data_IF_250420647263
#
_entry.id   IF_250420647263
#
_cell.length_a   1.000
_cell.length_b   1.000
_cell.length_c   1.000
_cell.angle_alpha   90.00
_cell.angle_beta   90.00
_cell.angle_gamma   90.00
#
_symmetry.space_group_name_H-M   'P 1'
#
loop_
_entity.id
_entity.type
_entity.pdbx_description
1 polymer ?
#
# COMPACT_ATOMS: atom_id res chain seq x y z
N UNK A 1 -15.42 -12.17 8.34
CA UNK A 1 -15.22 -11.33 7.33
C UNK A 1 -15.35 -12.63 6.25
N UNK A 2 -16.56 -12.48 5.21
CA UNK A 2 -16.53 -13.60 4.09
C UNK A 2 -15.24 -13.42 2.70
N UNK A 3 -14.96 -14.61 2.77
CA UNK A 3 -13.96 -14.62 1.74
C UNK A 3 -14.01 -14.14 0.50
N UNK A 4 -15.34 -13.66 0.26
CA UNK A 4 -16.05 -13.00 -0.96
C UNK A 4 -15.13 -11.42 -0.67
N UNK A 5 -16.34 -10.83 0.38
CA UNK A 5 -15.74 -9.52 0.67
C UNK A 5 -14.04 -9.39 1.19
N UNK A 6 -13.14 -10.10 1.67
CA UNK A 6 -12.17 -9.92 1.58
C UNK A 6 -11.49 -9.85 0.23
N UNK A 7 -11.17 -10.43 -0.91
CA UNK A 7 -10.90 -10.60 -2.10
C UNK A 7 -11.83 -9.09 -2.76
N UNK A 8 -12.75 -8.74 -2.53
CA UNK A 8 -13.30 -7.68 -3.24
C UNK A 8 -12.51 -6.14 -2.66
N UNK A 9 -12.33 -6.42 -1.33
CA UNK A 9 -11.41 -5.39 -0.32
C UNK A 9 -10.28 -5.31 -0.83
N UNK A 10 -9.60 -6.66 -0.97
CA UNK A 10 -8.26 -6.45 -1.50
C UNK A 10 -7.87 -6.16 -2.73
N UNK A 11 -8.70 -6.38 -3.55
CA UNK A 11 -8.95 -6.05 -4.85
C UNK A 11 -8.98 -4.40 -5.49
N UNK A 12 -10.04 -3.52 -4.90
CA UNK A 12 -9.64 -2.43 -4.54
C UNK A 12 -8.49 -1.53 -3.86
N UNK A 13 -7.57 -2.14 -3.02
CA UNK A 13 -6.49 -1.31 -2.81
C UNK A 13 -5.72 -1.84 -3.83
N UNK A 14 -5.70 -2.86 -4.40
CA UNK A 14 -4.46 -3.30 -5.39
C UNK A 14 -4.89 -2.28 -6.90
N UNK A 15 -5.80 -2.02 -6.99
CA UNK A 15 -6.12 -1.30 -8.02
C UNK A 15 -5.48 0.52 -7.80
N UNK A 16 -5.86 0.60 -6.69
CA UNK A 16 -5.85 2.26 -5.91
C UNK A 16 -3.79 2.13 -6.09
N UNK A 17 -3.13 1.04 -5.34
CA UNK A 17 -1.59 0.96 -5.39
C UNK A 17 -1.21 0.81 -6.65
N UNK A 18 -1.73 0.25 -7.85
CA UNK A 18 -1.24 0.27 -9.23
C UNK A 18 -1.33 1.22 -9.80
N UNK A 19 -2.52 2.28 -9.91
CA UNK A 19 -2.88 3.79 -9.99
C UNK A 19 -1.42 4.56 -9.74
N UNK A 20 -1.37 4.66 -8.34
CA UNK A 20 -0.06 5.23 -7.59
C UNK A 20 0.54 5.26 -7.90
N UNK A 21 1.68 4.05 -7.92
CA UNK A 21 3.12 3.62 -8.45
C UNK A 21 3.02 3.32 -10.04
N UNK A 22 1.87 3.62 -10.65
CA UNK A 22 2.12 3.07 -12.71
C UNK A 22 2.52 4.85 -12.79
N UNK A 23 2.00 5.60 -11.64
CA UNK A 23 2.37 7.51 -12.21
C UNK A 23 3.83 7.67 -11.91
N UNK A 24 5.31 6.99 -11.80
CA UNK A 24 6.13 6.91 -11.98
C UNK A 24 6.21 6.84 -13.88
N UNK A 25 6.00 5.77 -14.14
CA UNK A 25 5.67 5.31 -15.53
C UNK A 25 5.26 6.05 -16.16
N UNK A 26 4.34 7.06 -16.06
CA UNK A 26 3.27 8.23 -17.18
C UNK A 26 4.38 9.21 -17.83
N UNK A 27 4.36 9.61 -18.77
CA UNK A 27 4.63 11.03 -19.39
C UNK A 27 4.05 12.03 -18.60
N UNK A 28 4.42 13.31 -17.95
CA UNK A 28 4.51 14.64 -17.56
C UNK A 28 3.58 15.27 -17.83
N UNK A 29 2.62 15.08 -18.55
CA UNK A 29 1.09 15.54 -19.38
C UNK A 29 0.06 14.56 -19.22
N UNK A 30 0.36 13.09 -18.57
CA UNK A 30 -0.42 11.80 -18.39
C UNK A 30 -0.11 12.13 -17.10
N UNK A 31 0.55 12.48 -16.12
CA UNK A 31 0.64 12.28 -14.60
C UNK A 31 -0.55 12.96 -13.98
N UNK A 32 -1.03 12.34 -12.97
CA UNK A 32 -2.04 12.59 -11.74
C UNK A 32 -1.16 13.81 -11.67
N UNK A 33 -2.10 14.78 -10.90
CA UNK A 33 -1.94 15.97 -10.48
C UNK A 33 -1.16 15.82 -9.10
N UNK A 34 -1.53 14.65 -8.38
CA UNK A 34 -1.19 14.01 -6.82
C UNK A 34 0.41 14.45 -6.37
N UNK A 35 0.79 14.55 -5.80
CA UNK A 35 2.35 15.01 -5.09
C UNK A 35 2.87 14.24 -4.02
N UNK A 36 3.70 13.10 -4.20
CA UNK A 36 4.30 12.41 -2.94
C UNK A 36 5.00 13.31 -2.44
N UNK A 37 4.67 13.30 -0.50
CA UNK A 37 5.70 14.10 0.26
C UNK A 37 6.71 13.05 0.54
N UNK A 38 7.99 13.54 0.73
CA UNK A 38 9.28 13.04 0.88
C UNK A 38 9.44 12.07 1.51
N UNK A 39 8.66 11.31 2.41
CA UNK A 39 8.03 10.15 3.34
C UNK A 39 7.73 9.40 2.53
N UNK A 40 6.56 10.05 1.59
CA UNK A 40 5.70 8.73 0.52
C UNK A 40 7.38 8.29 -0.41
N UNK A 41 7.69 9.60 -0.88
CA UNK A 41 8.50 8.92 -1.98
C UNK A 41 9.70 8.08 -1.20
N UNK A 42 10.16 8.05 0.09
CA UNK A 42 11.06 7.23 0.06
C UNK A 42 10.56 5.73 0.79
N UNK A 43 9.46 5.99 0.61
CA UNK A 43 8.74 4.93 1.66
C UNK A 43 8.72 3.70 0.41
N UNK A 44 7.78 4.30 -1.12
CA UNK A 44 7.97 3.66 -2.37
C UNK A 44 9.41 3.18 -2.56
N UNK A 45 10.20 4.12 -2.55
CA UNK A 45 11.67 3.58 -3.41
C UNK A 45 12.51 2.17 -2.66
N UNK A 46 12.27 2.25 -1.19
CA UNK A 46 12.19 1.35 -0.28
C UNK A 46 11.18 0.13 -0.68
N UNK A 47 10.16 -0.11 -1.04
CA UNK A 47 9.02 -0.74 -1.97
C UNK A 47 9.50 -1.44 -2.79
N UNK A 48 10.04 -0.20 -3.83
CA UNK A 48 10.36 -1.14 -4.98
C UNK A 48 11.94 -1.83 -5.36
N UNK A 49 12.89 -1.22 -3.97
CA UNK A 49 14.05 -2.03 -4.13
C UNK A 49 13.79 -3.53 -3.28
N UNK A 50 13.01 -3.91 -2.42
CA UNK A 50 12.37 -4.65 -2.02
C UNK A 50 11.65 -5.91 -3.16
N UNK A 51 11.06 -5.24 -3.81
CA UNK A 51 10.48 -6.41 -4.77
C UNK A 51 11.40 -6.45 -5.96
N UNK A 52 12.19 -5.97 -6.19
CA UNK A 52 13.21 -6.02 -7.66
C UNK A 52 13.85 -7.32 -6.64
N UNK A 53 14.42 -7.13 -5.67
CA UNK A 53 15.33 -8.15 -4.59
C UNK A 53 14.66 -9.36 -5.00
N UNK A 54 13.77 -9.27 -4.80
CA UNK A 54 12.39 -10.58 -4.37
C UNK A 54 12.33 -11.13 -5.92
N UNK A 55 12.19 -10.29 -6.57
CA UNK A 55 12.28 -10.87 -8.28
C UNK A 55 12.96 -11.44 -8.79
N UNK A 56 14.30 -10.99 -7.98
CA UNK A 56 15.99 -11.24 -8.64
C UNK A 56 16.46 -12.92 -8.30
N UNK A 57 15.37 -13.23 -6.92
CA UNK A 57 15.47 -14.15 -6.36
C UNK A 57 14.42 -15.54 -6.34
N UNK A 58 13.77 -14.69 -7.42
CA UNK A 58 12.54 -15.80 -8.15
C UNK A 58 12.98 -16.19 -9.62
N UNK A 59 14.14 -14.96 -10.28
CA UNK A 59 14.64 -15.56 -11.42
C UNK A 59 15.72 -16.57 -10.94
N UNK A 60 16.86 -16.56 -9.79
CA UNK A 60 17.43 -17.45 -9.35
C UNK A 60 17.20 -18.98 -9.17
N UNK A 61 15.63 -18.75 -9.24
CA UNK A 61 14.88 -19.97 -8.93
C UNK A 61 14.72 -20.70 -7.48
N UNK A 62 14.87 -19.35 -7.01
CA UNK A 62 14.69 -20.01 -5.20
C UNK A 62 12.83 -19.83 -4.92
N UNK A 63 12.46 -20.61 -3.62
CA UNK A 63 10.75 -20.80 -4.00
C UNK A 63 10.94 -20.41 -2.62
N UNK A 64 9.15 -21.10 -2.05
CA UNK A 64 8.46 -20.95 -0.94
C UNK A 64 9.17 -21.79 0.05
N UNK A 65 10.23 -23.01 -0.10
CA UNK A 65 11.35 -23.19 0.58
C UNK A 65 12.62 -22.70 1.10
N UNK A 66 13.22 -21.58 0.33
CA UNK A 66 14.45 -20.99 0.46
C UNK A 66 13.96 -19.96 1.89
N UNK A 67 15.13 -20.04 2.70
CA UNK A 67 14.93 -18.79 3.85
C UNK A 67 15.06 -17.23 3.42
N UNK A 68 16.11 -17.27 2.25
CA UNK A 68 16.51 -15.98 2.03
C UNK A 68 14.87 -15.46 1.07
N UNK A 69 14.36 -16.13 0.38
CA UNK A 69 13.34 -16.46 -0.27
C UNK A 69 12.01 -15.60 0.53
N UNK A 70 12.01 -16.53 1.58
CA UNK A 70 11.06 -15.77 2.50
C UNK A 70 11.36 -14.66 3.04
N UNK A 71 12.41 -14.42 3.61
CA UNK A 71 12.62 -13.40 3.91
C UNK A 71 12.61 -12.16 2.84
N UNK A 72 13.23 -12.03 1.66
CA UNK A 72 12.69 -11.27 1.08
C UNK A 72 11.00 -11.04 0.45
N UNK A 73 10.54 -12.26 0.89
CA UNK A 73 8.67 -11.46 0.60
C UNK A 73 8.30 -10.97 1.84
N UNK A 74 8.92 -11.68 3.24
CA UNK A 74 8.67 -10.72 4.26
C UNK A 74 9.09 -8.93 4.30
N UNK A 75 10.03 -9.07 3.73
CA UNK A 75 10.40 -7.58 3.47
C UNK A 75 9.64 -6.79 2.72
N UNK A 76 9.04 -7.37 1.63
CA UNK A 76 7.88 -6.51 0.56
C UNK A 76 7.16 -6.47 1.25
N UNK A 77 6.61 -7.24 2.31
CA UNK A 77 5.23 -6.82 2.50
C UNK A 77 5.53 -6.23 4.01
N UNK A 78 6.45 -5.36 4.86
CA UNK A 78 7.29 -4.94 5.27
C UNK A 78 6.85 -3.61 4.71
N UNK A 79 7.70 -3.10 3.72
CA UNK A 79 7.95 -1.90 2.93
C UNK A 79 6.59 -1.78 1.86
N UNK A 80 6.01 -2.70 1.57
CA UNK A 80 4.35 -2.49 1.02
C UNK A 80 3.75 -1.72 2.23
N UNK A 81 3.70 -2.26 3.76
CA UNK A 81 2.75 -1.61 4.45
C UNK A 81 3.60 -0.34 5.13
N UNK A 82 4.40 -0.51 5.09
CA UNK A 82 5.28 1.27 5.55
C UNK A 82 4.93 2.23 4.67
N UNK A 83 4.76 2.14 3.13
CA UNK A 83 4.31 2.87 2.07
C UNK A 83 2.98 3.25 2.33
N UNK A 84 1.96 1.76 2.32
CA UNK A 84 0.60 2.32 2.79
C UNK A 84 0.46 2.97 3.63
N UNK A 85 0.81 2.95 4.87
CA UNK A 85 1.34 4.29 6.39
C UNK A 85 1.47 5.23 5.63
N UNK A 86 2.54 5.74 5.05
CA UNK A 86 2.97 6.91 4.41
C UNK A 86 1.81 7.59 3.78
N UNK A 87 1.03 6.78 2.58
CA UNK A 87 0.22 7.29 1.82
C UNK A 87 -0.92 7.52 2.84
N UNK A 88 -1.26 6.86 3.69
CA UNK A 88 -2.41 7.35 4.60
C UNK A 88 -2.00 8.38 5.37
N UNK A 89 -1.09 8.50 6.06
CA UNK A 89 -0.94 9.54 7.33
C UNK A 89 -0.01 11.16 6.03
N UNK A 90 -1.38 11.23 5.15
CA UNK A 90 -1.46 12.56 4.33
C UNK A 90 -1.59 13.59 5.00
N UNK A 91 -1.44 14.76 5.67
CA UNK A 91 -2.17 15.92 5.80
C UNK A 91 -3.01 16.59 4.95
N UNK A 92 -4.14 17.00 4.83
CA UNK A 92 -5.24 17.71 4.04
C UNK A 92 -5.55 18.84 4.04
N UNK A 93 -4.74 19.54 4.98
CA UNK A 93 -5.05 20.70 5.48
C UNK A 93 -4.94 21.93 4.06
N UNK A 94 -3.96 21.39 3.27
CA UNK A 94 -4.23 23.08 2.29
C UNK A 94 -5.00 22.52 0.92
N UNK A 95 -4.62 21.19 0.38
CA UNK A 95 -5.27 20.75 -1.07
C UNK A 95 -5.40 18.92 -1.09
N UNK A 96 -6.53 18.42 -0.65
CA UNK A 96 -7.15 17.28 -0.91
C UNK A 96 -6.77 16.59 -2.33
N UNK A 97 -6.90 17.27 -3.24
CA UNK A 97 -6.42 16.67 -4.77
C UNK A 97 -4.88 16.47 -4.60
N UNK A 98 -4.05 16.54 -3.76
CA UNK A 98 -2.84 16.26 -3.97
C UNK A 98 -2.07 15.14 -2.87
N UNK A 99 -3.23 14.38 -2.22
CA UNK A 99 -3.42 12.78 -1.90
C UNK A 99 -3.46 12.30 -3.14
N UNK A 100 -2.41 11.22 -3.01
CA UNK A 100 -2.84 9.80 -3.96
C UNK A 100 -3.88 9.11 -3.49
N UNK A 101 -4.01 8.64 -2.29
CA UNK A 101 -5.63 8.05 -1.39
C UNK A 101 -7.03 9.11 -2.84
N UNK A 102 -6.97 9.94 -2.60
CA UNK A 102 -7.97 10.56 -2.68
C UNK A 102 -7.75 10.96 -4.36
N UNK A 103 -7.01 11.13 -4.96
CA UNK A 103 -7.17 10.94 -6.92
C UNK A 103 -7.11 9.37 -7.45
N UNK A 104 -6.40 8.70 -6.18
CA UNK A 104 -6.94 7.19 -6.74
C UNK A 104 -8.32 6.53 -6.55
N UNK A 105 -9.09 6.99 -5.23
CA UNK A 105 -10.70 6.93 -5.18
C UNK A 105 -11.30 7.52 -6.04
N UNK A 106 -10.95 8.85 -6.27
CA UNK A 106 -12.14 9.59 -7.41
C UNK A 106 -11.81 8.46 -8.98
N UNK A 107 -10.74 7.85 -9.23
CA UNK A 107 -10.34 7.30 -10.19
C UNK A 107 -11.23 5.89 -10.41
N UNK A 108 -11.05 5.58 -9.16
CA UNK A 108 -11.79 3.62 -8.87
C UNK A 108 -13.80 4.30 -9.13
N UNK A 109 -13.84 5.97 -8.80
CA UNK A 109 -15.44 6.11 -9.13
C UNK A 109 -15.66 6.39 -10.62
N UNK A 110 -14.72 6.55 -11.76
CA UNK A 110 -14.79 6.60 -12.77
C UNK A 110 -15.59 4.96 -13.57
N UNK A 111 -16.67 5.20 -13.98
CA UNK A 111 -16.98 3.89 -15.03
C UNK A 111 -16.85 4.26 -16.81
N UNK A 112 -16.83 2.90 -17.29
CA UNK A 112 -16.00 2.50 -18.76
C UNK A 112 -16.80 3.69 -19.64
N UNK A 113 -17.80 4.00 -19.33
CA UNK A 113 -18.97 5.06 -20.29
C UNK A 113 -18.59 6.62 -19.75
N UNK A 114 -16.83 6.65 -18.98
CA UNK A 114 -16.58 8.25 -18.86
C UNK A 114 -17.83 8.60 -17.55
N UNK A 115 -19.16 7.68 -17.22
CA UNK A 115 -19.66 8.27 -16.32
C UNK A 115 -19.18 8.23 -14.48
N UNK A 116 -19.56 8.60 -13.95
CA UNK A 116 -19.30 8.34 -12.63
C UNK A 116 -20.46 7.19 -12.10
N UNK A 117 -19.85 6.71 -10.79
CA UNK A 117 -20.58 5.39 -10.08
C UNK A 117 -21.40 6.33 -9.32
N UNK A 118 -22.87 5.12 -9.32
CA UNK A 118 -23.70 5.68 -8.67
C UNK A 118 -23.43 5.89 -6.94
N UNK A 119 -23.58 6.06 -6.10
CA UNK A 119 -22.96 5.96 -4.46
C UNK A 119 -23.60 4.97 -4.03
N UNK A 120 -24.41 3.72 -4.72
CA UNK A 120 -24.52 2.57 -4.45
C UNK A 120 -23.60 1.46 -4.62
N UNK A 121 -22.87 1.64 -5.97
CA UNK A 121 -21.79 1.16 -6.42
C UNK A 121 -20.15 1.72 -5.87
N UNK A 122 -20.20 3.17 -5.38
CA UNK A 122 -19.33 3.32 -4.97
C UNK A 122 -18.72 3.64 -3.72
N UNK A 123 -19.86 3.67 -2.57
CA UNK A 123 -19.96 3.60 -0.98
C UNK A 123 -19.33 2.32 -0.78
N UNK A 124 -19.48 1.17 -1.16
CA UNK A 124 -18.78 -0.30 -1.11
C UNK A 124 -17.45 0.00 -1.15
N UNK A 125 -16.79 0.61 -2.25
CA UNK A 125 -15.63 0.68 -2.29
C UNK A 125 -14.47 1.74 -1.12
N UNK A 126 -15.31 2.80 -1.06
CA UNK A 126 -14.78 4.06 0.10
C UNK A 126 -14.64 2.84 1.52
N UNK A 127 -15.52 2.06 1.75
CA UNK A 127 -15.89 1.58 2.74
C UNK A 127 -15.04 0.16 2.91
N UNK A 128 -14.35 -0.31 1.24
CA UNK A 128 -13.38 -1.09 1.45
C UNK A 128 -11.58 -0.37 1.59
N UNK A 129 -11.47 0.58 1.11
CA UNK A 129 -10.48 1.16 1.41
C UNK A 129 -10.30 1.72 2.99
N UNK A 130 -11.29 1.99 3.72
CA UNK A 130 -11.04 2.18 4.94
C UNK A 130 -11.21 1.25 6.22
N UNK A 131 -11.77 -0.03 5.83
CA UNK A 131 -11.53 -0.85 6.11
C UNK A 131 -10.38 -1.71 6.40
N UNK A 132 -9.34 -1.79 5.62
CA UNK A 132 -8.19 -2.21 5.10
C UNK A 132 -7.00 -1.33 5.47
N UNK A 133 -7.39 0.02 5.54
CA UNK A 133 -6.72 1.03 6.47
C UNK A 133 -6.39 0.71 7.48
N UNK A 134 -7.93 0.78 8.14
CA UNK A 134 -7.26 0.21 9.49
C UNK A 134 -6.84 -0.83 9.93
N UNK A 135 -6.73 -1.88 9.46
CA UNK A 135 -6.30 -3.16 9.16
C UNK A 135 -5.02 -2.71 8.71
N UNK A 136 -4.44 -2.30 8.56
CA UNK A 136 -3.04 -2.25 8.17
C UNK A 136 -2.49 -1.12 9.47
N UNK A 137 -3.14 -0.09 9.86
CA UNK A 137 -2.56 0.88 10.87
C UNK A 137 -2.48 -0.69 11.88
N UNK A 138 -3.20 -1.41 12.28
CA UNK A 138 -3.47 -2.22 13.77
C UNK A 138 -2.24 -3.31 13.54
N UNK A 139 -1.34 -3.42 12.24
CA UNK A 139 -0.27 -4.44 11.74
C UNK A 139 0.54 -3.50 11.62
N UNK A 140 0.69 -2.39 11.82
CA UNK A 140 1.76 -1.42 11.90
C UNK A 140 1.88 -1.40 13.71
N UNK A 141 0.55 -1.17 13.91
CA UNK A 141 0.91 -1.03 15.73
C UNK A 141 1.28 -2.09 16.39
N UNK A 142 0.48 -3.63 15.72
CA UNK A 142 1.45 -4.79 16.17
C UNK A 142 3.17 -5.29 16.07
N UNK A 143 3.28 -5.13 14.33
CA UNK A 143 5.00 -4.91 14.06
C UNK A 143 6.03 -4.44 15.47
N UNK A 144 5.51 -2.73 15.40
CA UNK A 144 6.47 -1.92 16.29
C UNK A 144 6.35 -2.85 17.82
N UNK A 145 5.20 -3.30 18.27
CA UNK A 145 5.08 -4.14 19.51
C UNK A 145 5.97 -5.16 19.59
N UNK A 146 5.76 -5.63 18.71
CA UNK A 146 6.67 -6.96 18.67
C UNK A 146 8.30 -6.79 18.75
N UNK A 147 8.67 -5.78 17.83
CA UNK A 147 9.67 -5.18 17.60
C UNK A 147 10.57 -4.44 19.14
N UNK A 148 9.80 -3.58 19.65
CA UNK A 148 10.37 -3.17 20.94
C UNK A 148 10.10 -4.68 21.67
N UNK A 149 9.53 -5.18 21.98
CA UNK A 149 9.60 -6.40 22.89
C UNK A 149 10.93 -7.48 22.51
N UNK A 150 11.05 -7.97 21.45
CA UNK A 150 12.53 -7.92 20.68
C UNK A 150 13.80 -7.28 21.20
N UNK A 151 13.72 -6.03 21.41
CA UNK A 151 14.65 -4.72 21.82
C UNK A 151 14.86 -4.57 23.36
N UNK A 152 13.65 -5.10 23.97
CA UNK A 152 13.35 -5.19 25.29
C UNK A 152 14.01 -6.49 26.04
N UNK A 153 14.15 -7.53 25.60
CA UNK A 153 14.35 -8.93 25.30
C UNK A 153 16.00 -9.02 25.36
N UNK A 154 16.35 -8.14 24.47
CA UNK A 154 17.96 -8.03 24.17
C UNK A 154 18.75 -6.96 25.12
N UNK A 155 17.74 -6.39 25.57
CA UNK A 155 18.52 -5.74 26.82
C UNK A 155 18.16 -6.26 27.85
N UNK A 156 17.87 -7.65 28.24
CA UNK A 156 18.16 -7.94 29.46
C UNK A 156 16.89 -8.50 29.90
N UNK A 157 15.57 -7.16 30.02
CA UNK A 157 14.75 -7.85 30.92
C UNK A 157 13.75 -8.63 30.53
N UNK A 158 13.35 -9.41 31.22
CA UNK A 158 12.47 -10.45 31.19
C UNK A 158 11.30 -10.46 31.91
#
# INVERSE_FOLDING_TARGET
MSRNTFRKYTTCWKQLLSYIVRREDLEEDERPTFKFTSRQRVSLDGLIEAADQLSDYQEEGKSDDDEVYKEAQVNVQQALLQFCIALLDHNLVDNEYQSAIISGLAVLGVREDKGWDNPKDYTPKLSAVIKLSRLMVIQMAYQTRQDTIVERVRQGWS
#
